data_IF_820761867878
#
_entry.id   IF_820761867878
#
_cell.length_a   1.000
_cell.length_b   1.000
_cell.length_c   1.000
_cell.angle_alpha   90.00
_cell.angle_beta   90.00
_cell.angle_gamma   90.00
#
_symmetry.space_group_name_H-M   'P 1'
#
loop_
_entity.id
_entity.type
_entity.pdbx_description
1 polymer ?
#
# COMPACT_ATOMS: atom_id res chain seq x y z
N UNK A 1 -27.88 -16.71 -1.07
CA UNK A 1 -27.65 -15.58 -0.28
C UNK A 1 -26.94 -15.69 0.50
N UNK A 2 -27.10 -17.18 1.38
CA UNK A 2 -26.01 -17.03 2.75
C UNK A 2 -24.89 -17.66 2.37
N UNK A 3 -24.39 -18.70 1.04
CA UNK A 3 -23.57 -19.01 0.36
C UNK A 3 -22.31 -18.32 -0.49
N UNK A 4 -23.33 -17.31 -1.19
CA UNK A 4 -23.03 -16.41 -2.33
C UNK A 4 -22.24 -15.16 -1.90
N UNK A 5 -23.12 -14.49 -0.58
CA UNK A 5 -22.57 -13.23 -0.24
C UNK A 5 -20.98 -13.70 0.50
N UNK A 6 -20.58 -14.78 1.54
CA UNK A 6 -19.33 -15.33 1.67
C UNK A 6 -18.84 -15.80 0.86
N UNK A 7 -18.81 -16.24 -0.17
CA UNK A 7 -17.82 -16.53 -1.55
C UNK A 7 -17.53 -15.42 -2.32
N UNK A 8 -18.03 -14.24 -2.79
CA UNK A 8 -17.43 -13.21 -2.57
C UNK A 8 -16.44 -12.52 -1.91
N UNK A 9 -16.78 -12.35 -0.51
CA UNK A 9 -15.79 -12.13 0.57
C UNK A 9 -14.26 -12.68 0.42
N UNK A 10 -14.97 -14.26 0.20
CA UNK A 10 -13.55 -14.98 -0.17
C UNK A 10 -12.91 -14.97 -1.05
N UNK A 11 -13.26 -14.39 -2.10
CA UNK A 11 -12.14 -14.22 -3.09
C UNK A 11 -11.59 -12.44 -3.14
N UNK A 12 -11.91 -11.49 -2.68
CA UNK A 12 -11.85 -11.01 -2.10
C UNK A 12 -10.46 -10.83 -1.38
N UNK A 13 -10.75 -11.42 -0.04
CA UNK A 13 -9.45 -12.14 1.21
C UNK A 13 -8.50 -13.12 0.62
N UNK A 14 -9.06 -13.95 -0.38
CA UNK A 14 -7.63 -14.32 -1.18
C UNK A 14 -6.99 -13.88 -2.09
N UNK A 15 -7.49 -12.66 -2.74
CA UNK A 15 -6.52 -11.80 -3.52
C UNK A 15 -5.85 -11.32 -2.57
N UNK A 16 -6.56 -10.37 -1.33
CA UNK A 16 -5.32 -9.37 -0.73
C UNK A 16 -4.36 -10.15 -0.06
N UNK A 17 -4.96 -11.35 -0.07
CA UNK A 17 -3.97 -12.44 0.82
C UNK A 17 -2.43 -12.42 0.05
N UNK A 18 -2.98 -12.88 -1.50
CA UNK A 18 -2.13 -13.01 -2.36
C UNK A 18 -0.90 -11.88 -2.92
N UNK A 19 -1.94 -10.78 -3.11
CA UNK A 19 -1.32 -9.77 -2.91
C UNK A 19 0.07 -9.29 -1.45
N UNK A 20 -0.42 -9.44 -0.21
CA UNK A 20 0.58 -9.32 0.92
C UNK A 20 1.63 -10.52 0.75
N UNK A 21 1.86 -11.90 -0.11
CA UNK A 21 3.11 -12.86 0.29
C UNK A 21 3.19 -12.74 -1.40
N UNK A 22 2.40 -12.85 -2.52
CA UNK A 22 3.08 -12.15 -3.69
C UNK A 22 4.01 -11.42 -4.36
N UNK A 23 3.46 -10.08 -3.54
CA UNK A 23 4.06 -8.95 -3.80
C UNK A 23 3.20 -8.08 -4.88
N UNK A 24 2.27 -8.33 -5.52
CA UNK A 24 1.21 -8.02 -6.50
C UNK A 24 0.44 -7.32 -6.00
N UNK A 25 0.38 -6.05 -6.48
CA UNK A 25 -0.35 -4.73 -6.24
C UNK A 25 -1.80 -5.21 -6.12
N UNK A 26 -2.98 -5.32 -4.71
CA UNK A 26 -3.74 -5.16 -4.56
C UNK A 26 -5.21 -4.56 -5.70
N UNK A 27 -6.02 -5.88 -5.87
CA UNK A 27 -7.38 -4.98 -6.81
C UNK A 27 -7.96 -4.00 -5.68
N UNK A 28 -7.77 -3.02 -5.63
CA UNK A 28 -8.73 -1.65 -5.21
C UNK A 28 -8.94 -1.03 -5.93
N UNK A 29 -10.68 -1.20 -5.92
CA UNK A 29 -11.86 -0.34 -7.44
C UNK A 29 -11.69 1.32 -6.77
N UNK A 30 -10.94 1.71 -5.46
CA UNK A 30 -11.01 2.89 -5.08
C UNK A 30 -9.44 3.36 -5.30
N UNK A 31 -8.73 3.99 -5.40
CA UNK A 31 -7.36 3.89 -5.96
C UNK A 31 -6.46 4.39 -4.49
N UNK A 32 -7.24 4.35 -3.29
CA UNK A 32 -6.03 5.19 -2.19
C UNK A 32 -6.50 4.81 -0.70
N UNK A 33 -5.34 4.00 -0.46
CA UNK A 33 -5.32 3.61 1.15
C UNK A 33 -5.16 1.98 1.39
N UNK A 34 -5.51 1.04 0.29
CA UNK A 34 -5.05 -0.34 0.75
C UNK A 34 -3.69 -0.73 1.36
N UNK A 35 -3.09 -0.10 0.20
CA UNK A 35 -1.36 -0.68 -0.35
C UNK A 35 -0.83 0.30 1.61
N UNK A 36 -1.44 1.40 1.47
CA UNK A 36 -0.77 1.67 3.03
C UNK A 36 -1.15 1.07 4.08
N UNK A 37 -2.22 0.50 4.31
CA UNK A 37 -2.47 -0.64 4.93
C UNK A 37 -2.04 -1.75 5.16
N UNK A 38 -1.88 -2.23 3.94
CA UNK A 38 -0.84 -3.77 3.85
C UNK A 38 0.61 -3.46 4.58
N UNK A 39 1.21 -2.64 4.26
CA UNK A 39 2.23 -2.06 4.74
C UNK A 39 2.70 -1.90 6.01
N UNK A 40 1.39 -0.75 6.70
CA UNK A 40 1.25 -0.89 8.12
C UNK A 40 1.38 -1.85 9.24
N UNK A 41 2.11 -1.77 10.63
CA UNK A 41 1.97 -2.41 11.20
C UNK A 41 0.46 -2.94 11.69
N UNK A 42 -0.21 -1.67 11.97
CA UNK A 42 -1.71 -2.25 12.26
C UNK A 42 -2.44 -3.08 11.55
N UNK A 43 -2.08 -3.49 10.12
CA UNK A 43 -2.72 -4.53 9.41
C UNK A 43 -2.09 -5.43 9.85
N UNK A 44 -1.51 -6.17 10.81
CA UNK A 44 -1.32 -7.15 10.91
C UNK A 44 -1.58 -7.27 12.40
N UNK A 45 -2.06 -8.56 12.87
CA UNK A 45 -2.87 -9.36 14.12
C UNK A 45 -2.20 -10.07 14.38
N UNK A 46 -1.32 -10.23 15.59
CA UNK A 46 -0.26 -11.09 15.60
C UNK A 46 0.71 -11.55 15.13
N UNK A 47 1.21 -10.68 14.29
CA UNK A 47 1.82 -10.73 13.10
C UNK A 47 1.64 -11.54 12.08
N UNK A 48 -0.07 -12.01 11.93
CA UNK A 48 -0.21 -12.47 10.80
C UNK A 48 -1.21 -10.99 9.68
N UNK A 49 -1.36 -11.12 8.79
CA UNK A 49 -1.85 -10.31 7.80
C UNK A 49 -3.74 -10.27 7.84
N UNK A 50 -4.08 -9.19 8.15
CA UNK A 50 -5.63 -9.64 8.54
C UNK A 50 -6.17 -10.06 7.75
N UNK A 51 -5.91 -9.49 6.00
CA UNK A 51 -6.25 -10.72 5.14
C UNK A 51 -6.77 -12.33 5.29
N UNK A 52 -5.68 -12.58 6.39
CA UNK A 52 -5.87 -14.37 6.73
C UNK A 52 -7.14 -14.66 7.50
N UNK A 53 -7.13 -13.53 8.63
CA UNK A 53 -8.51 -13.56 8.94
C UNK A 53 -9.99 -13.13 7.75
N UNK A 54 -9.86 -12.68 7.22
CA UNK A 54 -10.88 -13.04 6.40
C UNK A 54 -11.03 -14.40 5.61
N UNK A 55 -10.11 -14.89 5.03
CA UNK A 55 -10.06 -15.86 4.68
C UNK A 55 -10.44 -17.00 5.65
N UNK A 56 -9.84 -17.16 6.40
CA UNK A 56 -10.59 -18.23 7.86
C UNK A 56 -12.03 -18.10 7.85
N UNK A 57 -12.77 -16.90 8.53
CA UNK A 57 -14.02 -16.26 8.26
C UNK A 57 -15.08 -16.44 7.47
N UNK A 58 -14.59 -16.37 6.05
CA UNK A 58 -15.42 -16.33 4.73
C UNK A 58 -15.58 -18.04 4.83
N UNK A 59 -14.04 -18.61 4.75
CA UNK A 59 -14.21 -20.25 4.63
C UNK A 59 -15.07 -20.70 5.67
N UNK A 60 -15.22 -20.47 6.91
CA UNK A 60 -16.31 -21.05 8.13
C UNK A 60 -17.75 -20.92 7.64
N UNK A 61 -18.44 -19.74 7.10
CA UNK A 61 -19.20 -19.40 6.87
C UNK A 61 -19.89 -19.75 5.48
N UNK A 62 -18.86 -20.05 4.65
CA UNK A 62 -18.81 -21.22 3.43
C UNK A 62 -19.12 -22.67 3.90
N UNK A 63 -18.78 -23.21 4.79
CA UNK A 63 -18.56 -24.16 4.89
C UNK A 63 -19.70 -24.63 6.18
N UNK A 64 -20.44 -23.94 6.52
CA UNK A 64 -21.34 -23.69 7.37
C UNK A 64 -22.76 -23.83 6.71
N UNK A 65 -22.47 -23.08 5.54
CA UNK A 65 -23.64 -22.70 4.64
C UNK A 65 -24.08 -24.08 4.04
N UNK A 66 -22.88 -24.68 3.18
CA UNK A 66 -23.07 -26.28 2.21
C UNK A 66 -23.59 -27.11 2.77
N UNK A 67 -23.44 -27.12 4.43
CA UNK A 67 -24.36 -27.85 4.84
C UNK A 67 -25.75 -28.15 5.27
N UNK A 68 -26.50 -29.07 5.06
CA UNK A 68 -27.64 -29.08 4.91
C UNK A 68 -28.48 -28.84 6.68
N UNK A 69 -29.16 -27.71 6.90
CA UNK A 69 -29.24 -27.40 8.88
C UNK A 69 -30.14 -27.98 9.55
N UNK A 70 -29.96 -28.34 10.26
CA UNK A 70 -30.59 -28.78 11.68
C UNK A 70 -30.90 -26.85 12.39
N UNK A 71 -31.98 -27.11 12.94
CA UNK A 71 -31.92 -25.66 13.93
C UNK A 71 -30.31 -25.11 14.25
N UNK A 72 -29.99 -25.75 15.01
CA UNK A 72 -28.89 -25.73 15.85
C UNK A 72 -28.11 -24.77 14.99
N UNK A 73 -27.69 -25.48 13.53
CA UNK A 73 -26.22 -24.70 12.77
C UNK A 73 -27.22 -23.52 12.18
N UNK A 74 -28.28 -23.12 12.50
CA UNK A 74 -28.35 -21.67 12.14
C UNK A 74 -28.10 -20.70 12.92
N UNK A 75 -28.28 -20.76 13.90
CA UNK A 75 -27.91 -20.16 15.42
C UNK A 75 -26.20 -19.89 15.42
N UNK A 76 -25.94 -20.92 15.23
CA UNK A 76 -24.02 -21.26 15.11
C UNK A 76 -23.88 -19.99 13.58
N UNK A 77 -24.31 -20.29 12.51
CA UNK A 77 -24.22 -19.54 11.13
C UNK A 77 -24.48 -17.56 12.18
N UNK A 78 -25.60 -17.39 12.61
CA UNK A 78 -25.88 -16.39 12.71
C UNK A 78 -24.92 -15.84 14.08
N UNK A 79 -24.92 -16.09 14.97
CA UNK A 79 -23.47 -16.15 15.79
C UNK A 79 -22.59 -15.97 15.27
N UNK A 80 -22.06 -16.65 14.50
CA UNK A 80 -20.51 -16.50 13.92
C UNK A 80 -20.09 -15.33 12.71
N UNK A 81 -21.64 -15.33 11.73
CA UNK A 81 -21.49 -13.97 10.88
C UNK A 81 -21.47 -12.65 12.33
N UNK A 82 -22.27 -12.62 12.88
CA UNK A 82 -22.53 -11.26 13.83
C UNK A 82 -21.36 -11.20 14.95
N UNK A 83 -20.41 -11.57 15.29
CA UNK A 83 -18.91 -11.52 16.04
C UNK A 83 -17.92 -11.17 14.68
N UNK A 84 -17.97 -11.61 14.05
CA UNK A 84 -16.88 -11.51 12.31
C UNK A 84 -17.16 -9.64 11.83
N UNK A 85 -18.54 -9.54 11.58
CA UNK A 85 -19.30 -8.44 11.57
C UNK A 85 -18.84 -7.03 12.62
N UNK A 86 -18.86 -7.67 13.96
CA UNK A 86 -18.43 -6.88 15.16
C UNK A 86 -16.73 -6.30 14.83
N UNK A 87 -16.10 -7.86 15.22
CA UNK A 87 -14.65 -7.64 14.89
C UNK A 87 -14.21 -6.57 13.30
N UNK A 88 -14.56 -6.86 12.33
CA UNK A 88 -15.05 -6.06 11.24
C UNK A 88 -15.05 -4.70 11.40
N UNK A 89 -16.10 -4.25 12.28
CA UNK A 89 -16.41 -2.87 12.75
C UNK A 89 -15.16 -2.16 13.22
N UNK A 90 -14.77 -3.31 14.63
CA UNK A 90 -13.89 -2.36 15.47
C UNK A 90 -12.63 -2.51 14.74
N UNK A 91 -12.19 -3.62 13.37
CA UNK A 91 -10.49 -3.06 12.90
C UNK A 91 -10.97 -1.99 11.87
N UNK A 92 -12.13 -2.25 11.35
CA UNK A 92 -12.12 -0.45 10.57
C UNK A 92 -12.23 0.95 11.33
N UNK A 93 -12.70 0.67 12.09
CA UNK A 93 -12.38 2.08 13.46
C UNK A 93 -11.34 2.33 13.35
N UNK A 94 -10.22 1.23 14.31
CA UNK A 94 -9.37 1.23 14.48
C UNK A 94 -8.29 1.49 13.34
N UNK A 95 -8.20 1.56 12.16
CA UNK A 95 -7.61 1.63 11.13
C UNK A 95 -8.03 3.09 10.71
N UNK A 96 -9.11 3.71 11.24
CA UNK A 96 -9.66 4.95 11.14
C UNK A 96 -8.74 6.05 11.58
N UNK A 97 -8.93 5.66 13.34
CA UNK A 97 -8.37 6.14 13.90
C UNK A 97 -6.81 6.23 14.11
N UNK A 98 -6.20 5.02 13.50
CA UNK A 98 -4.83 5.37 13.33
C UNK A 98 -4.10 5.74 12.27
N UNK A 99 -4.56 5.69 11.22
CA UNK A 99 -4.19 5.58 10.20
C UNK A 99 -4.69 7.52 9.42
N UNK A 100 -5.83 7.68 9.74
CA UNK A 100 -6.70 8.43 9.13
C UNK A 100 -7.34 8.46 7.34
N UNK A 101 -7.10 6.81 7.50
CA UNK A 101 -7.72 6.66 6.00
C UNK A 101 -8.62 5.33 6.03
N UNK A 102 -9.69 5.33 5.60
CA UNK A 102 -10.48 3.92 5.04
C UNK A 102 -10.26 3.14 4.00
N UNK A 103 -9.82 1.80 4.15
CA UNK A 103 -9.40 1.34 3.20
C UNK A 103 -10.62 0.60 2.79
N UNK A 104 -11.11 0.66 1.27
CA UNK A 104 -12.01 0.42 0.65
C UNK A 104 -12.49 -1.17 0.56
N UNK A 105 -11.73 -1.86 0.45
CA UNK A 105 -11.72 -3.24 1.06
C UNK A 105 -11.71 -4.02 1.98
N UNK A 106 -11.77 -3.13 3.25
CA UNK A 106 -12.11 -3.53 4.90
C UNK A 106 -13.74 -2.78 4.66
N UNK A 107 -14.09 -1.71 3.77
CA UNK A 107 -15.28 -1.44 4.07
C UNK A 107 -16.67 -2.40 3.18
N UNK A 108 -15.75 -3.13 2.26
CA UNK A 108 -16.51 -3.98 1.72
C UNK A 108 -16.70 -4.93 2.24
N UNK A 109 -15.72 -5.35 2.76
CA UNK A 109 -16.33 -6.78 4.03
C UNK A 109 -16.28 -5.98 5.32
N UNK A 110 -16.63 -5.24 5.74
CA UNK A 110 -17.47 -4.76 6.66
C UNK A 110 -19.19 -5.18 6.42
N UNK A 111 -19.34 -3.79 5.04
CA UNK A 111 -20.76 -4.27 4.20
C UNK A 111 -21.11 -6.15 4.21
N UNK A 112 -20.00 -6.96 3.46
CA UNK A 112 -20.42 -8.26 3.58
C UNK A 112 -20.60 -8.78 4.51
N UNK A 113 -20.05 -8.27 5.46
CA UNK A 113 -20.35 -9.22 7.20
C UNK A 113 -21.68 -9.16 7.70
N UNK A 114 -22.24 -7.64 7.62
CA UNK A 114 -23.02 -6.95 8.25
C UNK A 114 -24.60 -7.45 7.05
N UNK A 115 -24.46 -7.66 5.89
CA UNK A 115 -25.31 -7.91 5.21
C UNK A 115 -25.44 -9.60 5.26
N UNK A 116 -24.64 -10.44 5.66
CA UNK A 116 -24.80 -12.20 5.74
C UNK A 116 -24.91 -12.09 6.95
N UNK A 117 -24.58 -11.03 8.03
CA UNK A 117 -25.61 -11.26 9.29
C UNK A 117 -27.04 -11.08 9.27
N UNK A 118 -27.27 -10.05 8.57
CA UNK A 118 -28.79 -9.84 8.31
C UNK A 118 -29.49 -10.84 7.40
N UNK A 119 -28.75 -11.32 6.75
CA UNK A 119 -29.24 -12.21 5.97
C UNK A 119 -29.67 -13.66 6.53
N UNK A 120 -28.91 -13.84 7.54
CA UNK A 120 -29.54 -15.03 9.02
C UNK A 120 -29.97 -14.81 9.87
N UNK A 121 -30.15 -13.19 9.98
CA UNK A 121 -31.54 -13.29 10.91
C UNK A 121 -32.99 -13.27 10.51
N UNK A 122 -33.06 -12.69 8.86
CA UNK A 122 -34.27 -12.64 8.01
C UNK A 122 -35.21 -14.48 7.63
N UNK A 123 -33.68 -15.56 7.71
CA UNK A 123 -34.28 -16.76 7.77
C UNK A 123 -34.59 -17.50 8.92
N UNK A 124 -34.87 -16.45 10.05
CA UNK A 124 -35.90 -17.21 11.21
C UNK A 124 -36.95 -17.63 10.73
N UNK A 125 -37.55 -15.99 10.04
CA UNK A 125 -38.68 -16.23 10.28
C UNK A 125 -39.81 -16.84 8.84
N UNK A 126 -39.14 -17.32 7.91
CA UNK A 126 -39.36 -17.59 6.44
C UNK A 126 -39.07 -19.10 6.06
N UNK A 127 -40.05 -19.97 5.59
CA UNK A 127 -39.16 -21.02 5.49
C UNK A 127 -40.03 -21.34 3.75
N UNK A 128 -39.33 -22.04 3.09
CA UNK A 128 -39.52 -21.94 1.67
C UNK A 128 -38.98 -21.20 0.79
N UNK A 129 -37.66 -20.92 0.11
CA UNK A 129 -37.11 -20.51 -1.16
C UNK A 129 -36.20 -21.41 -1.69
N UNK A 130 -36.86 -22.73 -2.71
CA UNK A 130 -36.43 -22.95 -4.11
C UNK A 130 -34.84 -23.22 -4.10
N UNK A 131 -34.49 -24.34 -3.91
CA UNK A 131 -33.04 -24.68 -3.73
C UNK A 131 -32.55 -25.24 -5.04
N UNK A 132 -32.60 -24.71 -5.88
CA UNK A 132 -31.65 -24.58 -7.61
C UNK A 132 -30.68 -23.54 -8.14
N UNK A 133 -31.67 -22.64 -8.34
CA UNK A 133 -30.92 -21.33 -8.79
C UNK A 133 -30.21 -20.27 -8.01
N UNK A 134 -30.07 -20.40 -6.29
CA UNK A 134 -29.53 -19.55 -5.58
C UNK A 134 -27.79 -20.11 -5.66
N UNK A 135 -28.17 -21.68 -5.85
CA UNK A 135 -26.36 -22.45 -5.88
C UNK A 135 -25.64 -22.37 -6.96
N UNK A 136 -26.34 -22.15 -8.29
CA UNK A 136 -25.83 -22.28 -9.67
C UNK A 136 -25.08 -20.63 -9.85
N UNK A 137 -25.86 -19.33 -9.22
CA UNK A 137 -25.51 -18.05 -9.23
C UNK A 137 -24.50 -18.15 -8.30
N UNK A 138 -24.17 -18.58 -7.49
CA UNK A 138 -22.98 -18.81 -6.36
C UNK A 138 -22.13 -19.22 -7.11
N UNK A 139 -21.99 -20.32 -7.35
CA UNK A 139 -20.95 -21.05 -8.41
C UNK A 139 -20.58 -20.15 -9.39
N UNK A 140 -21.42 -19.85 -10.71
CA UNK A 140 -21.06 -18.94 -11.34
C UNK A 140 -20.17 -17.77 -10.97
N UNK A 141 -20.68 -17.24 -9.80
CA UNK A 141 -19.67 -16.09 -9.20
C UNK A 141 -18.43 -16.02 -8.78
N UNK A 142 -18.30 -17.53 -7.99
CA UNK A 142 -17.12 -17.83 -7.99
C UNK A 142 -15.99 -17.90 -9.17
N UNK A 143 -16.56 -19.18 -9.97
CA UNK A 143 -15.83 -19.27 -10.85
C UNK A 143 -15.08 -18.12 -11.93
N UNK A 144 -16.22 -16.83 -12.32
CA UNK A 144 -16.22 -15.62 -12.76
C UNK A 144 -15.29 -14.61 -12.14
N UNK A 145 -15.14 -14.64 -10.63
CA UNK A 145 -14.17 -13.73 -9.48
C UNK A 145 -12.59 -14.98 -9.75
N UNK A 146 -12.53 -15.99 -9.72
CA UNK A 146 -11.16 -16.67 -9.83
C UNK A 146 -10.74 -16.54 -10.91
N UNK A 147 -12.01 -16.95 -12.76
CA UNK A 147 -11.20 -16.59 -13.71
C UNK A 147 -10.62 -15.25 -13.87
N UNK A 148 -11.28 -13.73 -13.10
CA UNK A 148 -11.09 -12.39 -13.43
C UNK A 148 -9.68 -12.11 -12.58
N UNK A 149 -9.72 -12.84 -11.42
CA UNK A 149 -8.31 -12.69 -10.52
C UNK A 149 -7.16 -13.23 -11.34
N UNK A 150 -7.20 -14.85 -11.66
CA UNK A 150 -6.58 -15.41 -12.75
C UNK A 150 -6.25 -14.57 -13.93
N UNK A 151 -7.01 -14.19 -14.42
CA UNK A 151 -6.77 -13.27 -15.53
C UNK A 151 -5.42 -11.78 -15.15
N UNK A 152 -6.16 -11.45 -14.28
CA UNK A 152 -5.62 -9.99 -13.68
C UNK A 152 -3.91 -10.37 -12.98
N UNK A 153 -3.46 -11.92 -12.72
CA UNK A 153 -2.71 -12.30 -12.08
C UNK A 153 -1.83 -12.88 -13.63
N UNK A 154 -2.31 -13.08 -14.59
CA UNK A 154 -1.13 -12.93 -15.31
C UNK A 154 -1.26 -11.66 -16.34
N UNK A 155 -1.86 -11.04 -16.32
CA UNK A 155 -1.57 -9.07 -17.01
C UNK A 155 -0.80 -8.84 -16.23
N UNK A 156 -0.19 -9.58 -15.22
CA UNK A 156 1.05 -8.75 -14.72
C UNK A 156 0.49 -7.39 -13.72
N UNK A 157 1.20 -6.78 -12.63
CA UNK A 157 0.65 -5.57 -12.75
C UNK A 157 0.60 -4.74 -14.00
N UNK A 158 -0.74 -4.15 -14.30
CA UNK A 158 -0.21 -3.01 -15.76
C UNK A 158 0.67 -2.56 -15.39
N UNK A 159 1.84 -2.94 -16.40
CA UNK A 159 3.05 -2.17 -16.39
C UNK A 159 1.96 -0.86 -17.12
N UNK A 160 2.60 0.49 -16.32
CA UNK A 160 2.36 1.22 -16.56
C UNK A 160 2.73 1.37 -18.19
N UNK A 161 1.68 1.78 -19.16
CA UNK A 161 2.94 1.62 -20.75
C UNK A 161 3.67 2.85 -20.68
N UNK A 162 4.59 2.64 -20.34
CA UNK A 162 5.26 4.16 -20.36
C UNK A 162 5.90 4.24 -22.31
N UNK A 163 5.15 5.25 -22.47
CA UNK A 163 5.94 5.32 -23.95
C UNK A 163 7.43 5.35 -24.16
N UNK A 164 8.50 4.55 -23.79
CA UNK A 164 9.74 4.46 -24.17
C UNK A 164 10.16 5.20 -25.49
N UNK A 165 9.30 5.16 -26.16
CA UNK A 165 9.53 6.49 -27.54
C UNK A 165 9.46 7.56 -27.29
N UNK A 166 8.53 8.20 -25.76
CA UNK A 166 8.78 9.66 -25.73
C UNK A 166 10.11 9.97 -24.52
N UNK A 167 10.16 8.94 -23.67
CA UNK A 167 11.17 8.98 -22.99
C UNK A 167 12.43 9.47 -23.29
N UNK A 168 12.93 8.72 -24.66
CA UNK A 168 13.92 8.63 -25.65
C UNK A 168 13.92 10.07 -26.32
N UNK A 169 12.71 11.17 -26.04
CA UNK A 169 12.82 12.14 -26.83
C UNK A 169 13.24 13.15 -25.99
N UNK A 170 12.84 12.90 -24.53
CA UNK A 170 13.34 13.55 -23.00
C UNK A 170 15.25 14.14 -23.29
N UNK A 171 15.82 15.41 -23.42
CA UNK A 171 17.09 14.94 -23.52
C UNK A 171 17.43 15.10 -21.83
N UNK A 172 18.55 14.30 -21.88
CA UNK A 172 19.33 14.10 -20.50
C UNK A 172 19.49 14.93 -19.56
N UNK A 173 19.76 16.39 -20.21
CA UNK A 173 19.42 17.50 -19.44
C UNK A 173 18.69 17.97 -18.85
N UNK A 174 17.19 17.53 -19.32
CA UNK A 174 16.26 17.97 -18.60
C UNK A 174 15.82 16.68 -17.72
N UNK A 175 16.34 15.60 -17.35
CA UNK A 175 16.19 14.58 -16.33
C UNK A 175 17.10 15.15 -15.82
N UNK A 176 18.36 14.84 -15.97
CA UNK A 176 19.10 14.83 -14.87
C UNK A 176 20.03 16.32 -15.24
N UNK A 177 19.77 17.41 -14.70
CA UNK A 177 20.48 18.71 -14.98
C UNK A 177 21.10 18.94 -13.79
N UNK A 178 22.51 19.92 -14.03
CA UNK A 178 23.43 19.72 -13.67
C UNK A 178 23.52 20.52 -11.89
N UNK A 179 22.55 20.90 -11.68
CA UNK A 179 22.22 21.19 -10.42
C UNK A 179 21.14 20.46 -9.71
N UNK A 180 21.07 18.60 -10.31
CA UNK A 180 20.10 18.41 -9.34
C UNK A 180 20.99 17.41 -8.36
N UNK A 181 20.12 16.68 -7.43
CA UNK A 181 20.97 16.49 -6.18
C UNK A 181 21.54 14.94 -6.46
N UNK A 182 22.52 14.54 -6.92
CA UNK A 182 23.20 13.48 -7.41
C UNK A 182 24.43 13.02 -6.60
N UNK A 183 24.71 11.69 -7.06
CA UNK A 183 25.71 10.42 -6.14
C UNK A 183 26.05 10.04 -7.06
N UNK A 184 27.75 9.50 -7.24
CA UNK A 184 28.47 9.38 -7.86
C UNK A 184 28.90 9.64 -8.67
N UNK A 185 30.05 9.43 -9.95
CA UNK A 185 31.30 10.22 -10.11
C UNK A 185 30.48 11.19 -11.39
N UNK A 186 31.14 12.52 -11.08
CA UNK A 186 30.13 13.13 -12.27
C UNK A 186 30.53 12.78 -13.61
N UNK A 187 31.24 12.03 -13.94
CA UNK A 187 31.33 11.31 -15.27
C UNK A 187 31.33 10.20 -15.74
N UNK A 188 29.90 9.33 -15.41
CA UNK A 188 29.40 8.26 -15.40
C UNK A 188 29.05 7.62 -16.72
N UNK A 189 29.62 6.62 -16.93
CA UNK A 189 28.87 5.29 -18.06
C UNK A 189 27.37 5.65 -18.27
N UNK A 190 27.28 5.46 -16.91
CA UNK A 190 25.22 5.27 -16.66
C UNK A 190 25.05 6.61 -15.81
N UNK A 191 23.75 7.26 -16.13
CA UNK A 191 22.89 8.55 -15.46
C UNK A 191 21.46 7.54 -14.93
N UNK A 192 21.20 7.28 -13.79
CA UNK A 192 20.08 6.46 -13.16
C UNK A 192 19.13 7.75 -12.69
N UNK A 193 17.90 7.73 -13.04
CA UNK A 193 17.37 9.24 -12.58
C UNK A 193 16.38 8.73 -11.66
N UNK A 194 16.33 9.18 -10.34
CA UNK A 194 15.40 8.28 -9.78
C UNK A 194 14.61 9.56 -9.02
N UNK A 195 12.99 9.14 -9.45
CA UNK A 195 12.11 10.05 -8.91
C UNK A 195 11.52 9.44 -7.66
N UNK A 196 11.65 10.38 -6.99
CA UNK A 196 10.78 10.42 -5.38
C UNK A 196 10.15 11.29 -4.53
N UNK A 197 9.41 11.20 -3.52
CA UNK A 197 8.81 11.84 -2.38
C UNK A 197 9.28 11.41 -1.00
N UNK A 198 10.01 12.85 -0.21
CA UNK A 198 10.29 12.45 1.06
C UNK A 198 9.09 11.89 1.65
N UNK A 199 7.68 12.29 1.62
CA UNK A 199 6.34 11.76 1.64
C UNK A 199 6.04 10.27 1.43
N UNK A 200 7.00 9.80 0.64
CA UNK A 200 6.27 8.79 0.06
C UNK A 200 6.96 7.28 0.73
N UNK A 201 6.11 6.66 1.74
CA UNK A 201 6.33 5.47 2.52
C UNK A 201 6.91 4.33 1.39
N UNK A 202 7.06 4.36 0.44
CA UNK A 202 7.37 3.14 -0.48
C UNK A 202 9.00 3.70 -0.79
N UNK A 203 8.82 4.99 -1.43
CA UNK A 203 10.37 5.65 -1.45
C UNK A 203 11.03 4.99 -0.02
N UNK A 204 10.51 5.64 1.17
CA UNK A 204 11.34 5.54 2.30
C UNK A 204 11.93 4.23 2.76
N UNK A 205 11.05 3.15 2.78
CA UNK A 205 10.99 1.69 2.73
C UNK A 205 12.39 1.06 2.08
N UNK A 206 12.08 1.35 0.68
CA UNK A 206 13.39 1.15 -0.53
C UNK A 206 14.43 1.61 -0.82
N UNK A 207 14.72 3.06 -0.81
CA UNK A 207 15.31 3.85 -0.79
C UNK A 207 16.96 2.96 0.18
N UNK A 208 17.14 2.65 1.84
CA UNK A 208 18.31 2.58 2.00
C UNK A 208 19.26 1.32 1.26
N UNK A 209 17.96 0.25 0.71
CA UNK A 209 18.76 -0.47 -0.12
C UNK A 209 18.83 -0.28 -1.42
N UNK A 210 18.28 0.64 -2.36
CA UNK A 210 18.62 1.21 -3.30
C UNK A 210 20.12 2.07 -3.32
N UNK A 211 20.49 2.91 -1.83
CA UNK A 211 21.35 3.26 -1.65
C UNK A 211 22.77 2.54 -1.41
N UNK A 212 22.83 1.45 -0.75
CA UNK A 212 23.61 0.48 -0.76
C UNK A 212 24.18 -0.35 -1.93
N UNK A 213 23.03 -0.67 -2.51
CA UNK A 213 23.42 -1.12 -3.87
C UNK A 213 24.15 -0.21 -4.90
N UNK A 214 23.77 1.51 -4.89
CA UNK A 214 24.12 2.08 -5.58
C UNK A 214 25.12 2.64 -5.62
N UNK A 215 26.02 2.74 -4.61
CA UNK A 215 27.32 2.54 -3.78
C UNK A 215 28.38 1.58 -4.03
N UNK A 216 27.85 0.13 -4.70
CA UNK A 216 28.23 -0.69 -5.65
C UNK A 216 28.79 -0.20 -6.60
N UNK A 217 28.12 0.47 -7.18
CA UNK A 217 28.18 0.95 -8.81
C UNK A 217 29.36 1.86 -8.86
N UNK A 218 30.09 1.49 -9.46
CA UNK A 218 31.67 2.81 -9.64
C UNK A 218 31.30 3.78 -10.98
N UNK A 219 30.51 3.16 -11.96
CA UNK A 219 30.29 3.71 -13.41
C UNK A 219 29.16 4.22 -13.38
N UNK A 220 28.57 4.55 -12.24
CA UNK A 220 26.76 5.02 -12.26
C UNK A 220 26.75 6.00 -11.43
N UNK A 221 26.30 7.21 -12.17
CA UNK A 221 25.83 8.29 -11.65
C UNK A 221 24.14 8.07 -10.99
N UNK A 222 24.11 8.42 -9.94
CA UNK A 222 22.39 8.39 -9.87
C UNK A 222 21.91 10.00 -9.75
N UNK A 223 20.79 10.41 -9.98
CA UNK A 223 20.36 11.67 -10.00
C UNK A 223 18.96 11.56 -9.64
N UNK A 224 18.53 12.35 -8.20
CA UNK A 224 17.65 12.24 -7.65
C UNK A 224 16.21 13.54 -8.15
N UNK A 225 15.44 13.30 -8.33
CA UNK A 225 13.96 14.16 -8.51
C UNK A 225 12.80 14.35 -7.82
N UNK A 226 12.69 15.52 -7.36
CA UNK A 226 11.66 15.46 -6.27
C UNK A 226 10.35 15.36 -7.26
N UNK A 227 9.32 14.04 -6.53
CA UNK A 227 7.81 13.93 -7.63
C UNK A 227 7.18 14.24 -5.88
N UNK A 228 6.56 15.62 -5.66
CA UNK A 228 5.74 15.59 -4.23
C UNK A 228 4.24 14.57 -4.75
N UNK A 229 4.33 13.76 -4.09
CA UNK A 229 2.82 13.42 -3.67
C UNK A 229 2.26 14.31 -2.88
N UNK A 230 0.97 14.61 -3.35
CA UNK A 230 -0.08 16.27 -3.46
C UNK A 230 -0.41 16.53 -1.79
N UNK A 231 0.38 15.20 -0.60
CA UNK A 231 -0.63 15.57 0.52
C UNK A 231 1.13 16.35 1.55
N UNK A 232 2.20 16.34 1.16
CA UNK A 232 2.93 17.06 1.92
C UNK A 232 3.99 17.23 1.24
N UNK A 233 3.76 18.22 0.02
CA UNK A 233 5.09 19.06 -0.97
C UNK A 233 5.90 19.55 -0.14
N UNK A 234 6.03 20.02 1.39
CA UNK A 234 6.55 21.20 2.53
C UNK A 234 7.57 20.16 2.78
N UNK A 235 7.91 19.22 2.84
CA UNK A 235 8.95 18.13 3.08
C UNK A 235 10.06 18.17 1.65
N UNK A 236 9.28 18.22 0.49
CA UNK A 236 10.36 18.10 -0.85
C UNK A 236 10.53 19.61 -1.10
N UNK A 237 10.17 20.35 -0.99
CA UNK A 237 10.56 21.88 -1.13
C UNK A 237 11.94 22.21 0.07
N UNK A 238 11.43 21.76 1.22
CA UNK A 238 12.55 21.86 2.62
C UNK A 238 13.77 21.00 1.62
N UNK A 239 13.57 19.78 1.33
CA UNK A 239 14.66 18.78 1.13
C UNK A 239 15.41 19.98 -0.72
N UNK A 240 14.62 20.73 -1.38
CA UNK A 240 15.39 21.18 -2.17
C UNK A 240 16.38 22.11 -1.32
N UNK A 241 15.51 23.24 -0.71
CA UNK A 241 16.15 23.99 -0.26
C UNK A 241 17.34 23.86 0.72
N UNK A 242 17.37 22.53 1.12
CA UNK A 242 18.85 21.69 1.86
C UNK A 242 19.76 21.64 0.84
N UNK A 243 19.35 21.28 -0.41
CA UNK A 243 19.94 21.28 -1.92
C UNK A 243 21.04 22.38 -2.26
N UNK A 244 20.28 23.43 -1.75
CA UNK A 244 20.96 25.23 -2.22
C UNK A 244 22.17 25.11 -1.29
N UNK A 245 22.08 24.62 -0.54
CA UNK A 245 23.20 24.86 0.93
C UNK A 245 24.44 23.47 0.49
N UNK A 246 24.23 22.52 0.13
CA UNK A 246 24.97 21.35 -0.15
C UNK A 246 24.59 20.19 0.94
N UNK A 247 22.92 20.15 1.57
CA UNK A 247 22.88 19.69 2.44
C UNK A 247 22.14 18.72 2.39
N UNK A 248 21.39 19.02 1.19
CA UNK A 248 20.18 17.41 0.58
C UNK A 248 20.38 16.40 1.36
N UNK A 249 21.15 15.47 1.43
CA UNK A 249 21.40 14.35 1.50
C UNK A 249 21.27 14.12 3.28
N UNK A 250 21.59 15.28 4.25
CA UNK A 250 21.64 15.01 5.24
C UNK A 250 20.20 15.02 5.57
N UNK A 251 19.24 16.15 5.20
CA UNK A 251 18.11 16.35 5.35
C UNK A 251 17.20 15.17 5.12
N UNK A 252 17.62 14.36 3.31
CA UNK A 252 17.13 13.10 3.10
C UNK A 252 16.79 12.23 4.22
N UNK A 253 18.60 11.78 4.78
CA UNK A 253 18.68 11.05 5.82
C UNK A 253 17.72 11.20 7.10
N UNK A 254 17.79 12.10 7.47
CA UNK A 254 16.48 12.42 8.65
C UNK A 254 15.26 12.60 8.78
N UNK A 255 14.92 13.03 7.09
CA UNK A 255 13.25 12.26 6.78
C UNK A 255 13.17 10.85 6.64
N UNK A 256 13.77 10.07 6.42
CA UNK A 256 13.56 8.67 6.43
C UNK A 256 14.29 8.09 7.15
N UNK A 257 14.52 8.65 8.17
CA UNK A 257 14.71 8.44 9.53
C UNK A 257 16.17 6.87 9.57
N UNK A 258 16.77 7.04 8.38
CA UNK A 258 18.00 5.95 8.67
C UNK A 258 19.23 6.49 9.04
N UNK A 259 19.61 5.80 10.32
CA UNK A 259 20.95 6.34 10.48
C UNK A 259 22.03 5.63 9.70
N UNK A 260 21.77 4.55 8.86
CA UNK A 260 22.86 3.82 7.83
C UNK A 260 23.11 4.98 6.39
N UNK A 261 21.89 6.11 6.55
CA UNK A 261 21.82 6.76 5.44
C UNK A 261 22.64 8.36 5.68
N UNK A 262 22.52 8.55 6.75
CA UNK A 262 23.24 9.75 7.49
C UNK A 262 24.51 9.61 7.45
N UNK A 263 25.49 8.25 7.81
CA UNK A 263 27.03 7.73 7.60
C UNK A 263 27.46 8.33 6.20
N UNK A 264 26.17 7.36 5.55
CA UNK A 264 26.57 6.67 3.48
C UNK A 264 26.56 8.45 2.82
N UNK A 265 25.85 9.08 3.57
CA UNK A 265 25.64 10.57 2.19
C UNK A 265 26.62 12.00 3.05
N UNK A 266 27.02 12.08 4.02
CA UNK A 266 27.52 12.83 4.67
C UNK A 266 29.19 12.49 4.17
N UNK A 267 29.48 11.38 3.48
CA UNK A 267 30.90 12.09 3.70
C UNK A 267 31.04 12.32 1.75
N UNK A 268 29.85 12.22 1.01
CA UNK A 268 30.16 12.86 -0.41
C UNK A 268 28.95 13.90 -0.57
N UNK A 269 29.90 15.29 -0.25
CA UNK A 269 29.67 16.41 -0.50
C UNK A 269 29.03 16.39 -1.49
N UNK A 270 27.53 16.71 -1.58
CA UNK A 270 26.84 17.53 -2.87
C UNK A 270 27.98 18.25 -3.71
N UNK A 271 27.74 18.49 -5.09
CA UNK A 271 29.02 20.02 -5.76
C UNK A 271 27.83 21.15 -5.08
N UNK A 272 28.78 21.73 -4.31
CA UNK A 272 27.43 23.11 -3.90
C UNK A 272 27.26 23.54 -5.07
N UNK A 273 25.66 23.84 -5.30
CA UNK A 273 24.73 24.50 -5.66
C UNK A 273 25.31 26.10 -5.46
N UNK A 274 25.81 26.50 -6.32
CA UNK A 274 26.36 27.55 -6.44
C UNK A 274 25.49 29.18 -5.54
N UNK A 275 25.23 29.04 -4.40
CA UNK A 275 24.74 30.22 -3.56
C UNK A 275 25.67 30.35 -2.81
N UNK A 276 26.24 31.51 -2.98
CA UNK A 276 26.72 32.58 -2.70
C UNK A 276 26.00 33.49 -1.41
N UNK A 277 26.12 32.96 -0.42
CA UNK A 277 25.95 34.22 0.48
C UNK A 277 24.40 33.92 1.82
N UNK A 278 24.12 32.52 2.17
CA UNK A 278 23.14 32.78 3.05
C UNK A 278 23.71 31.19 4.04
N UNK A 279 23.59 31.71 5.52
CA UNK A 279 23.75 30.92 6.62
C UNK A 279 22.51 30.69 7.27
N UNK A 280 22.62 29.30 7.15
CA UNK A 280 21.37 28.71 8.23
C UNK A 280 21.48 28.44 9.09
N UNK A 281 20.92 28.69 10.24
CA UNK A 281 20.52 28.46 11.51
C UNK A 281 20.11 26.60 11.93
N UNK A 282 20.82 26.31 12.32
CA UNK A 282 20.79 24.52 12.87
C UNK A 282 19.72 24.42 14.24
N UNK A 283 19.01 26.20 14.39
CA UNK A 283 17.96 26.04 15.64
C UNK A 283 16.94 25.92 14.85
N UNK A 284 16.71 25.98 13.03
CA UNK A 284 14.97 25.50 12.60
C UNK A 284 14.65 24.15 12.74
N UNK A 285 15.60 23.26 12.36
CA UNK A 285 15.54 21.60 12.51
C UNK A 285 14.92 21.63 13.81
N UNK A 286 15.16 22.32 14.84
CA UNK A 286 14.42 21.57 16.25
C UNK A 286 13.08 21.58 16.55
N UNK A 287 12.46 22.80 15.70
CA UNK A 287 10.74 23.55 15.82
C UNK A 287 10.54 22.59 14.73
N UNK A 288 10.44 21.67 13.96
CA UNK A 288 9.90 21.21 13.36
C UNK A 288 9.65 19.71 13.70
N UNK A 289 10.38 19.33 14.54
CA UNK A 289 10.36 17.86 15.54
C UNK A 289 9.38 17.87 16.55
N UNK A 290 9.31 18.91 16.56
CA UNK A 290 8.24 19.53 18.17
C UNK A 290 6.65 19.54 17.91
N UNK A 291 6.15 18.77 17.28
CA UNK A 291 4.72 18.94 17.08
C UNK A 291 3.70 17.78 17.04
N UNK A 292 4.10 16.74 18.07
CA UNK A 292 3.18 15.23 17.94
C UNK A 292 2.88 15.83 19.96
N UNK A 293 1.51 16.71 20.04
CA UNK A 293 0.55 16.47 21.14
C UNK A 293 -1.01 16.41 20.56
#
# INVERSE_FOLDING_TARGET
MIVTLPLIGFALTVNLAAATYGGVAPICPLASGCSALLHHPAGRLLGVPVAYFGVVAYGTLIFVGLRKPPWRRRSIGYGLSAAYSVVSVCLLFRSHLLVGFICSSCLMSTLLFCSTSIAYAHIRDDIELRSGLGLVVGIAAVFGSVSWSAHALIQGPHAIAHNSAELHRVSGDVLAPGLAPSFGPDRADRIVVVFSSLSCFACKTSLPSWIQWAKTQSDTRFVFRHLPISRNADSDAAALAAHLHGEYWQYCGIMWGAESTRTALVDRKSPPAQAKGVRFSTSLIRTMSGTRS
#
